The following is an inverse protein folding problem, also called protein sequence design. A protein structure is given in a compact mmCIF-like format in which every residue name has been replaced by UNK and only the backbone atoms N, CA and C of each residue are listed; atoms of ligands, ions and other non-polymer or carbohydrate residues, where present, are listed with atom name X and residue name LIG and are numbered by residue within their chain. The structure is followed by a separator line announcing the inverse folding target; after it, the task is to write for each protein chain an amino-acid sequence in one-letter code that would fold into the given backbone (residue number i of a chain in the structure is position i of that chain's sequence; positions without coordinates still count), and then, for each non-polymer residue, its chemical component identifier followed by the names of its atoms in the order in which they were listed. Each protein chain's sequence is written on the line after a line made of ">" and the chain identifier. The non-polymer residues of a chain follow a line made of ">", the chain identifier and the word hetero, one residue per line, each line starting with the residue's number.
data_IF_738097981866
#
_entry.id   IF_738097981866
#
_cell.length_a   1.000
_cell.length_b   1.000
_cell.length_c   1.000
_cell.angle_alpha   90.00
_cell.angle_beta   90.00
_cell.angle_gamma   90.00
#
_symmetry.space_group_name_H-M   'P 1'
#
loop_
_entity.id
_entity.type
_entity.pdbx_description
1 polymer ?
#
# COMPACT_ATOMS: atom_id res chain seq x y z
N UNK A 1 13.59 -12.43 -17.49
CA UNK A 1 12.85 -11.75 -16.38
C UNK A 1 11.25 -12.17 -15.93
N UNK A 2 10.92 -12.37 -14.09
CA UNK A 2 9.68 -12.63 -13.82
C UNK A 2 8.68 -10.89 -14.90
N UNK A 3 7.97 -11.34 -15.08
CA UNK A 3 6.92 -10.47 -15.49
C UNK A 3 6.00 -10.03 -13.97
N UNK A 4 6.48 -10.42 -12.83
CA UNK A 4 5.61 -10.34 -11.47
C UNK A 4 6.50 -9.84 -10.21
N UNK A 5 5.75 -9.46 -9.40
CA UNK A 5 6.89 -9.04 -8.43
C UNK A 5 6.52 -9.76 -7.37
N UNK A 6 7.17 -9.84 -5.97
CA UNK A 6 7.13 -10.10 -4.59
C UNK A 6 7.30 -9.17 -3.74
N UNK A 7 6.68 -8.33 -3.61
CA UNK A 7 6.88 -7.01 -2.84
C UNK A 7 6.02 -7.00 -1.25
N UNK A 8 6.84 -6.50 -0.16
CA UNK A 8 6.62 -5.78 0.85
C UNK A 8 6.38 -4.80 1.30
N UNK A 9 5.18 -3.82 1.52
CA UNK A 9 4.84 -2.81 2.01
C UNK A 9 4.35 -2.66 3.92
N UNK A 10 5.20 -1.70 4.52
CA UNK A 10 5.28 -1.88 6.00
C UNK A 10 5.17 -0.23 6.51
N UNK A 11 4.47 0.07 7.41
CA UNK A 11 4.08 0.89 8.20
C UNK A 11 3.17 0.73 9.59
N UNK A 12 3.22 2.08 10.09
CA UNK A 12 2.15 2.61 11.86
C UNK A 12 0.84 1.85 11.17
N UNK A 13 -0.13 1.25 12.08
CA UNK A 13 -1.44 1.45 11.49
C UNK A 13 -2.18 3.24 11.31
N UNK A 14 -3.20 2.71 10.39
CA UNK A 14 -4.00 3.92 9.74
C UNK A 14 -3.70 4.68 9.31
N UNK A 15 -1.74 4.40 8.17
CA UNK A 15 -1.53 4.97 7.47
C UNK A 15 -1.81 4.45 5.73
N UNK A 16 -2.96 3.74 5.60
CA UNK A 16 -3.44 4.01 4.17
C UNK A 16 -3.07 3.00 3.69
N UNK A 17 -1.96 1.70 4.10
CA UNK A 17 -1.59 0.68 3.32
C UNK A 17 -2.73 0.13 2.57
N UNK A 18 -3.93 -0.33 3.25
CA UNK A 18 -4.79 -1.26 2.52
C UNK A 18 -5.47 -0.43 1.22
N UNK A 19 -5.81 0.61 2.01
CA UNK A 19 -6.32 1.63 1.04
C UNK A 19 -5.18 2.23 -0.59
N UNK A 20 -4.25 2.02 -0.31
CA UNK A 20 -3.43 2.49 -1.28
C UNK A 20 -3.04 0.54 -2.02
N UNK A 21 -3.27 -0.28 -1.58
CA UNK A 21 -3.13 -1.42 -2.09
C UNK A 21 -4.82 -1.43 -3.13
N UNK A 22 -5.84 -1.43 -2.74
CA UNK A 22 -6.66 -1.16 -3.13
C UNK A 22 -6.96 -0.36 -4.38
N UNK A 23 -6.29 1.20 -4.30
CA UNK A 23 -6.05 1.70 -5.64
C UNK A 23 -5.13 1.27 -6.57
N UNK A 24 -4.31 0.72 -6.29
CA UNK A 24 -3.58 0.09 -7.27
C UNK A 24 -3.63 -1.62 -7.74
N UNK A 25 -4.55 -2.48 -7.31
CA UNK A 25 -4.81 -3.29 -7.44
C UNK A 25 -6.51 -3.61 -7.24
N UNK A 26 -7.84 -2.74 -8.02
CA UNK A 26 -8.81 -2.87 -7.96
C UNK A 26 -9.86 -4.08 -7.82
N UNK A 27 -8.95 -4.86 -8.87
CA UNK A 27 -9.14 -6.39 -9.35
C UNK A 27 -8.42 -7.48 -8.89
N UNK A 28 -7.67 -6.77 -7.99
CA UNK A 28 -7.00 -8.01 -7.20
C UNK A 28 -7.92 -8.73 -6.24
N UNK A 29 -7.13 -10.15 -5.88
CA UNK A 29 -7.49 -10.56 -4.48
C UNK A 29 -7.16 -10.00 -3.31
N UNK A 30 -7.70 -9.77 -2.17
CA UNK A 30 -7.04 -9.40 -1.19
C UNK A 30 -7.91 -10.68 -0.04
N UNK A 31 -6.37 -11.27 0.48
CA UNK A 31 -6.59 -12.10 1.41
C UNK A 31 -6.53 -11.73 2.87
N UNK A 32 -7.70 -11.40 3.43
CA UNK A 32 -7.45 -10.11 4.75
C UNK A 32 -8.47 -10.83 5.67
N UNK A 33 -7.98 -10.71 7.47
CA UNK A 33 -9.12 -10.83 8.02
C UNK A 33 -10.63 -10.31 8.38
N UNK A 34 -11.38 -10.85 9.18
CA UNK A 34 -12.53 -10.21 8.49
C UNK A 34 -12.94 -8.81 8.99
N UNK A 35 -13.47 -7.85 8.32
CA UNK A 35 -13.48 -6.27 8.74
C UNK A 35 -12.39 -5.82 8.43
N UNK A 36 -11.14 -6.37 8.25
CA UNK A 36 -10.31 -5.77 7.94
C UNK A 36 -10.11 -4.29 6.82
N UNK A 37 -11.43 -4.57 5.66
CA UNK A 37 -11.19 -4.21 4.27
C UNK A 37 -12.18 -2.88 4.11
N UNK A 38 -12.48 -2.81 6.11
CA UNK A 38 -13.98 -1.70 5.80
C UNK A 38 -13.75 0.09 4.89
N UNK A 39 -12.75 0.05 4.83
CA UNK A 39 -12.73 1.02 4.38
C UNK A 39 -12.81 1.25 2.98
N UNK A 40 -12.26 0.13 1.96
CA UNK A 40 -13.34 -0.04 1.47
C UNK A 40 -14.78 0.11 0.62
N UNK A 41 -15.36 -0.05 1.83
CA UNK A 41 -16.95 -0.44 2.12
C UNK A 41 -17.37 1.59 1.92
N UNK A 42 -16.49 2.90 2.55
CA UNK A 42 -16.55 3.92 2.60
C UNK A 42 -16.40 4.64 1.45
N UNK A 43 -15.25 3.88 0.79
CA UNK A 43 -15.03 4.53 -0.81
C UNK A 43 -15.78 3.80 -1.73
N UNK A 44 -16.66 2.79 -1.55
CA UNK A 44 -17.58 2.50 -2.27
C UNK A 44 -17.07 1.35 -3.65
N UNK A 45 -15.73 1.18 -3.19
CA UNK A 45 -15.30 -0.42 -3.77
C UNK A 45 -15.91 -1.66 -3.06
N UNK A 46 -16.12 -2.57 -3.97
CA UNK A 46 -16.04 -3.90 -3.51
C UNK A 46 -15.04 -4.83 -4.14
N UNK A 47 -14.05 -5.01 -3.69
CA UNK A 47 -12.60 -5.45 -3.53
C UNK A 47 -13.19 -7.37 -4.02
N UNK A 48 -12.60 -8.40 -4.51
CA UNK A 48 -12.59 -9.69 -4.14
C UNK A 48 -11.87 -9.88 -2.96
N UNK A 49 -12.49 -10.04 -1.74
CA UNK A 49 -12.18 -10.80 -0.75
C UNK A 49 -11.78 -12.00 -0.21
N UNK A 50 -10.89 -12.26 -0.19
CA UNK A 50 -11.17 -14.03 0.90
C UNK A 50 -10.94 -13.82 2.31
N UNK A 51 -11.73 -13.98 3.01
CA UNK A 51 -11.72 -13.36 4.45
C UNK A 51 -10.95 -14.77 5.25
N UNK A 52 -10.16 -14.21 5.85
CA UNK A 52 -9.24 -15.02 6.70
C UNK A 52 -10.12 -15.04 8.48
N UNK A 53 -10.47 -16.86 8.38
CA UNK A 53 -10.91 -16.61 10.06
C UNK A 53 -9.98 -16.68 10.88
N UNK A 54 -9.83 -17.18 12.16
CA UNK A 54 -9.33 -17.87 13.08
C UNK A 54 -7.99 -18.73 12.70
N UNK A 55 -8.22 -19.60 11.54
CA UNK A 55 -7.93 -20.71 11.25
C UNK A 55 -6.95 -20.51 9.94
N UNK A 56 -6.77 -19.66 9.41
CA UNK A 56 -6.33 -18.95 8.04
C UNK A 56 -4.80 -18.60 8.26
N UNK A 57 -3.92 -19.99 8.27
CA UNK A 57 -2.55 -19.19 8.41
C UNK A 57 -1.68 -19.41 6.85
N UNK A 58 -0.46 -19.21 7.26
CA UNK A 58 0.63 -18.94 6.00
C UNK A 58 0.27 -20.34 5.08
N UNK A 59 0.00 -21.94 5.18
CA UNK A 59 -0.18 -22.89 4.39
C UNK A 59 -1.71 -22.23 3.35
N UNK A 60 -2.37 -21.93 3.85
CA UNK A 60 -3.84 -21.29 3.19
C UNK A 60 -3.85 -20.61 2.20
N UNK A 61 -2.37 -19.71 2.71
CA UNK A 61 -2.54 -18.44 1.94
C UNK A 61 -1.37 -19.25 0.50
N UNK A 62 -0.86 -19.88 0.48
CA UNK A 62 0.22 -21.09 0.02
C UNK A 62 -0.17 -21.40 -1.24
N UNK A 63 -1.79 -22.09 -0.78
CA UNK A 63 -2.66 -22.76 -1.45
C UNK A 63 -3.36 -21.82 -2.15
N UNK A 64 -3.78 -20.60 -1.80
CA UNK A 64 -4.62 -20.13 -2.54
C UNK A 64 -4.01 -19.13 -3.95
N UNK A 65 -2.17 -18.56 -3.47
CA UNK A 65 -1.52 -18.11 -4.59
C UNK A 65 -1.46 -19.46 -5.61
N UNK A 66 -0.97 -20.56 -5.39
CA UNK A 66 -0.88 -21.48 -6.70
C UNK A 66 -2.39 -21.37 -7.42
N UNK A 67 -3.25 -21.81 -6.63
CA UNK A 67 -4.60 -22.30 -7.24
C UNK A 67 -5.05 -20.42 -8.11
N UNK A 68 -4.64 -19.30 -7.46
CA UNK A 68 -5.42 -18.29 -7.99
C UNK A 68 -5.11 -17.43 -8.39
N UNK A 69 -3.61 -17.93 -8.61
CA UNK A 69 -2.47 -16.49 -9.13
C UNK A 69 -2.74 -16.39 -10.86
N UNK A 70 -3.41 -16.78 -11.07
CA UNK A 70 -4.06 -17.11 -12.99
C UNK A 70 -5.11 -15.90 -12.86
N UNK A 71 -6.04 -16.25 -12.07
CA UNK A 71 -7.55 -15.89 -12.36
C UNK A 71 -7.12 -13.93 -11.78
N UNK A 72 -6.24 -13.49 -11.22
CA UNK A 72 -5.99 -12.04 -10.89
C UNK A 72 -4.75 -11.69 -11.14
N UNK A 73 -4.62 -9.95 -10.90
CA UNK A 73 -3.28 -9.45 -11.45
C UNK A 73 -2.68 -9.47 -10.31
N UNK A 74 -3.19 -9.42 -9.18
CA UNK A 74 -2.58 -9.19 -7.58
C UNK A 74 -2.99 -10.22 -6.97
N UNK A 75 -2.15 -10.80 -5.75
CA UNK A 75 -2.94 -11.29 -4.46
C UNK A 75 -1.95 -10.16 -3.66
N UNK A 76 -3.06 -9.52 -2.39
CA UNK A 76 -2.61 -8.87 -1.42
C UNK A 76 -2.78 -9.36 -0.39
N UNK A 77 -2.10 -10.21 0.60
CA UNK A 77 -2.41 -10.34 2.12
C UNK A 77 -2.42 -9.43 3.24
N UNK A 78 -3.35 -8.70 3.24
CA UNK A 78 -3.70 -7.62 3.82
C UNK A 78 -4.19 -8.36 5.83
N UNK A 79 -3.91 -8.18 6.80
CA UNK A 79 -2.78 -7.45 7.32
C UNK A 79 -1.77 -8.90 7.06
N UNK A 80 -0.36 -9.10 6.86
CA UNK A 80 0.29 -10.52 7.14
C UNK A 80 0.99 -10.20 8.45
N UNK A 81 1.44 -9.34 9.29
CA UNK A 81 1.91 -9.17 10.39
C UNK A 81 0.60 -10.12 11.52
N UNK A 82 -0.34 -10.09 11.30
CA UNK A 82 -1.25 -10.68 12.12
C UNK A 82 -1.62 -12.14 11.95
N UNK A 83 -1.49 -12.41 10.22
CA UNK A 83 -1.20 -13.50 9.95
C UNK A 83 -0.09 -14.77 10.34
N UNK A 84 0.60 -14.00 10.29
CA UNK A 84 2.19 -14.77 10.49
C UNK A 84 2.09 -14.84 11.96
N UNK A 85 1.75 -13.88 13.15
CA UNK A 85 1.73 -14.02 14.59
C UNK A 85 0.76 -15.03 15.32
N UNK A 86 -0.25 -15.24 14.18
CA UNK A 86 -1.46 -16.66 14.34
C UNK A 86 -0.74 -17.64 14.10
N UNK A 87 0.52 -17.81 12.67
CA UNK A 87 0.94 -18.97 12.34
C UNK A 87 2.00 -19.14 12.97
N UNK A 88 2.53 -18.44 14.32
CA UNK A 88 3.75 -18.70 15.05
C UNK A 88 3.12 -19.18 16.18
N UNK A 89 2.25 -18.87 16.37
CA UNK A 89 1.23 -19.01 17.89
C UNK A 89 0.84 -20.59 17.91
N UNK A 90 0.68 -21.05 16.73
CA UNK A 90 0.30 -22.10 16.17
C UNK A 90 1.04 -23.60 16.25
N UNK A 91 2.49 -22.78 15.32
CA UNK A 91 3.58 -23.38 15.66
C UNK A 91 4.34 -23.94 16.84
N UNK A 92 4.40 -22.49 18.08
CA UNK A 92 4.10 -23.01 19.22
C UNK A 92 3.85 -24.12 19.87
N UNK A 93 2.18 -24.10 20.09
CA UNK A 93 1.43 -25.04 20.16
C UNK A 93 1.46 -26.19 19.87
N UNK A 94 1.96 -26.30 18.61
CA UNK A 94 2.66 -28.31 17.94
C UNK A 94 3.58 -28.37 17.89
N UNK A 95 4.35 -27.64 18.47
CA UNK A 95 5.69 -27.77 18.27
C UNK A 95 6.65 -27.13 19.11
N UNK A 96 7.59 -27.66 20.28
CA UNK A 96 8.40 -27.70 21.08
C UNK A 96 9.57 -26.80 21.15
N UNK A 97 10.06 -25.75 21.93
CA UNK A 97 11.10 -24.92 21.74
C UNK A 97 11.55 -24.23 20.65
N UNK A 98 12.49 -24.65 20.07
CA UNK A 98 13.23 -23.75 18.56
C UNK A 98 12.58 -24.60 17.60
N UNK A 99 12.01 -25.87 17.74
CA UNK A 99 11.63 -26.32 16.44
C UNK A 99 10.45 -25.92 15.96
N UNK A 100 9.68 -25.08 16.81
CA UNK A 100 8.54 -23.99 16.68
C UNK A 100 9.04 -22.91 15.57
N UNK A 101 10.23 -22.47 15.69
CA UNK A 101 10.63 -21.42 15.00
C UNK A 101 11.31 -21.88 13.52
N UNK A 102 11.95 -22.93 13.31
CA UNK A 102 12.20 -23.76 12.25
C UNK A 102 11.00 -24.21 11.53
N UNK A 103 9.82 -24.63 12.24
CA UNK A 103 8.42 -24.62 11.33
C UNK A 103 7.73 -23.62 10.68
N UNK A 104 8.15 -22.67 11.40
CA UNK A 104 7.63 -21.01 11.18
C UNK A 104 8.00 -20.30 10.05
N UNK A 105 9.72 -21.00 10.03
CA UNK A 105 10.76 -19.84 9.02
C UNK A 105 10.74 -20.73 7.76
N UNK A 106 10.71 -22.19 8.05
CA UNK A 106 9.89 -22.89 6.65
C UNK A 106 8.52 -22.50 5.91
N UNK A 107 7.99 -22.24 6.45
CA UNK A 107 6.22 -21.77 5.93
C UNK A 107 6.51 -20.57 5.13
N UNK A 108 7.21 -19.53 5.99
CA UNK A 108 7.42 -18.01 5.49
C UNK A 108 8.54 -18.11 3.84
N UNK A 109 9.20 -19.46 4.04
CA UNK A 109 10.39 -19.37 2.80
C UNK A 109 9.26 -20.65 2.02
N UNK A 110 8.78 -20.82 2.04
CA UNK A 110 7.99 -21.62 1.89
C UNK A 110 6.57 -21.16 0.57
N UNK A 111 6.13 -19.89 1.26
CA UNK A 111 5.27 -18.75 1.31
C UNK A 111 6.48 -17.73 -0.24
N UNK A 112 7.43 -17.48 0.40
CA UNK A 112 8.21 -16.98 -1.06
C UNK A 112 8.21 -17.40 -2.47
N UNK A 113 8.62 -18.95 -2.02
CA UNK A 113 8.86 -19.67 -3.13
C UNK A 113 7.67 -19.74 -3.73
N UNK A 114 6.57 -19.74 -3.24
CA UNK A 114 4.74 -19.39 -3.99
C UNK A 114 4.85 -18.16 -4.56
N UNK A 115 5.04 -17.49 -3.84
CA UNK A 115 4.73 -16.02 -4.82
C UNK A 115 5.59 -15.89 -5.88
N UNK A 116 6.90 -16.03 -5.54
CA UNK A 116 7.91 -16.12 -7.05
C UNK A 116 7.66 -16.72 -8.05
N UNK A 117 6.89 -17.98 -7.95
CA UNK A 117 6.32 -18.77 -9.07
C UNK A 117 4.79 -18.18 -9.32
N UNK A 118 4.36 -17.09 -8.82
CA UNK A 118 3.35 -16.88 -9.21
C UNK A 118 3.04 -16.64 -10.85
N UNK A 119 1.83 -16.45 -11.20
CA UNK A 119 1.67 -15.90 -12.20
C UNK A 119 0.69 -14.41 -12.09
N UNK A 120 0.85 -13.61 -11.08
CA UNK A 120 1.01 -12.54 -10.47
C UNK A 120 1.34 -11.90 -9.89
N UNK A 121 1.13 -10.63 -9.64
CA UNK A 121 1.92 -9.54 -8.29
C UNK A 121 1.45 -10.53 -7.15
N UNK A 122 2.65 -10.52 -5.95
CA UNK A 122 1.82 -10.96 -5.06
C UNK A 122 2.65 -9.69 -3.88
N UNK A 123 1.87 -9.26 -3.25
CA UNK A 123 1.83 -8.21 -1.67
C UNK A 123 1.77 -8.11 -0.50
N UNK A 124 2.76 -8.19 0.30
CA UNK A 124 2.54 -8.47 1.76
C UNK A 124 2.20 -7.24 2.18
N UNK A 125 1.15 -6.56 3.01
CA UNK A 125 1.23 -5.31 3.80
C UNK A 125 1.16 -5.54 5.21
N UNK A 126 2.03 -5.06 6.10
CA UNK A 126 2.61 -5.06 6.83
C UNK A 126 2.95 -4.00 8.19
N UNK A 127 2.61 -4.39 9.76
CA UNK A 127 3.21 -3.40 10.30
C UNK A 127 4.38 -2.96 10.55
N UNK A 128 4.35 -1.88 10.91
CA UNK A 128 6.06 -1.57 11.17
C UNK A 128 6.64 -2.17 12.24
N UNK A 129 7.92 -2.42 12.91
CA UNK A 129 8.35 -2.63 14.03
C UNK A 129 9.50 -1.75 13.98
N UNK A 130 9.58 -0.68 15.36
CA UNK A 130 10.54 0.46 15.54
C UNK A 130 11.86 -0.33 15.05
N UNK A 131 12.76 0.67 15.40
CA UNK A 131 14.13 0.64 14.97
C UNK A 131 14.48 0.16 17.04
N UNK A 132 15.61 -1.09 17.37
CA UNK A 132 15.76 -1.42 18.81
C UNK A 132 16.76 -1.11 19.26
N UNK A 133 17.57 -1.11 19.86
CA UNK A 133 18.67 -1.47 20.80
C UNK A 133 18.57 -2.75 21.63
N UNK A 134 19.42 -3.84 20.90
CA UNK A 134 19.61 -4.97 21.97
C UNK A 134 20.47 -5.42 22.78
N UNK A 135 20.80 -4.83 24.13
CA UNK A 135 21.67 -5.27 24.76
C UNK A 135 21.89 -6.77 25.13
N UNK A 136 23.22 -7.29 25.33
CA UNK A 136 23.89 -8.68 25.68
C UNK A 136 24.94 -8.15 26.39
N UNK A 137 25.34 -8.70 27.17
CA UNK A 137 26.24 -8.86 28.03
C UNK A 137 27.52 -8.58 26.80
N UNK A 138 28.45 -7.70 26.95
CA UNK A 138 29.07 -6.68 26.49
C UNK A 138 29.25 -6.36 25.20
N UNK A 139 27.64 -6.64 24.79
CA UNK A 139 27.67 -5.94 23.08
C UNK A 139 26.67 -5.49 23.18
N UNK A 140 26.30 -3.97 22.26
CA UNK A 140 25.06 -3.40 22.16
C UNK A 140 24.90 -3.77 20.66
N UNK A 141 23.86 -3.97 20.12
CA UNK A 141 23.54 -4.16 19.11
C UNK A 141 22.32 -3.51 18.31
N UNK A 142 22.19 -2.34 17.39
CA UNK A 142 21.44 -1.96 17.21
C UNK A 142 20.64 -2.62 15.92
N UNK A 143 19.32 -2.96 16.35
CA UNK A 143 18.27 -3.57 15.01
C UNK A 143 17.82 -2.40 14.08
N UNK A 144 17.79 -2.30 13.17
CA UNK A 144 16.82 -1.12 12.53
C UNK A 144 15.65 -1.79 12.17
N UNK A 145 14.47 -0.53 12.10
CA UNK A 145 13.12 -1.02 11.71
C UNK A 145 12.88 -1.89 11.12
N UNK A 146 11.95 -2.25 10.35
CA UNK A 146 11.36 -2.82 9.32
C UNK A 146 9.93 -3.71 9.52
N UNK A 147 9.60 -4.37 8.51
CA UNK A 147 8.18 -5.49 8.29
C UNK A 147 8.32 -5.90 9.92
N UNK A 148 6.99 -5.87 10.57
CA UNK A 148 6.96 -6.58 12.08
C UNK A 148 6.51 -8.49 11.45
N UNK A 149 7.31 -8.95 12.17
CA UNK A 149 6.65 -10.45 12.09
C UNK A 149 7.88 -10.94 12.95
N UNK A 150 6.88 -12.39 13.54
CA UNK A 150 7.76 -12.70 14.56
C UNK A 150 8.65 -13.69 14.45
N UNK A 151 9.90 -13.98 15.42
CA UNK A 151 10.79 -14.81 14.93
C UNK A 151 12.06 -14.01 15.19
N UNK A 152 13.11 -14.74 15.30
CA UNK A 152 14.32 -14.21 15.20
C UNK A 152 15.65 -13.52 14.47
N UNK A 153 15.04 -14.32 13.65
CA UNK A 153 15.32 -13.93 11.75
C UNK A 153 15.12 -13.18 10.77
N UNK A 154 13.40 -13.64 10.85
CA UNK A 154 12.65 -13.25 9.88
C UNK A 154 12.69 -11.75 9.72
N UNK A 155 12.46 -11.05 10.90
CA UNK A 155 13.17 -9.43 10.51
C UNK A 155 13.66 -9.24 9.56
N UNK A 156 15.16 -9.67 9.58
CA UNK A 156 15.99 -9.20 8.27
C UNK A 156 15.76 -10.12 7.08
N UNK A 157 15.36 -11.39 7.38
CA UNK A 157 15.37 -12.35 6.03
C UNK A 157 14.26 -11.88 5.46
N UNK A 158 13.56 -11.63 5.67
CA UNK A 158 11.64 -11.51 4.76
C UNK A 158 11.99 -10.02 3.91
N UNK A 159 12.66 -9.02 4.64
CA UNK A 159 13.01 -7.66 3.41
C UNK A 159 13.88 -8.49 2.23
N UNK A 160 15.03 -9.23 2.53
CA UNK A 160 16.01 -9.99 1.41
C UNK A 160 15.71 -10.50 0.67
N UNK A 161 14.16 -11.63 1.10
CA UNK A 161 13.65 -11.95 0.11
C UNK A 161 12.34 -11.63 -0.98
N UNK A 162 12.41 -10.78 -0.73
CA UNK A 162 11.35 -9.61 -1.77
C UNK A 162 12.41 -9.22 -2.67
N UNK A 163 11.34 -8.36 -3.50
CA UNK A 163 11.99 -7.26 -4.80
C UNK A 163 11.90 -6.22 -4.76
N UNK A 164 10.99 -5.96 -3.34
CA UNK A 164 10.96 -4.68 -2.67
C UNK A 164 10.40 -4.70 -1.67
N UNK A 165 10.79 -3.54 -0.85
CA UNK A 165 10.79 -2.86 0.40
C UNK A 165 9.73 -1.68 0.57
N UNK A 166 8.95 -1.57 0.53
CA UNK A 166 8.15 0.04 0.71
C UNK A 166 8.26 0.24 2.21
N UNK A 167 8.52 1.20 2.29
CA UNK A 167 7.66 1.85 4.01
C UNK A 167 6.92 3.16 3.89
N UNK A 168 5.93 3.19 4.43
CA UNK A 168 5.02 3.97 4.38
C UNK A 168 5.41 5.41 5.26
N UNK A 169 5.48 6.42 4.73
CA UNK A 169 6.33 7.38 5.47
C UNK A 169 5.39 9.08 5.29
N UNK A 170 5.96 9.72 6.44
CA UNK A 170 4.95 11.19 6.43
C UNK A 170 5.76 11.94 5.58
N UNK A 171 5.78 12.62 4.79
CA UNK A 171 5.81 13.82 3.77
C UNK A 171 5.27 15.21 4.72
N UNK A 172 6.45 15.64 5.42
CA UNK A 172 5.69 17.12 6.33
C UNK A 172 5.76 18.37 5.37
N UNK A 173 6.17 18.46 4.22
CA UNK A 173 6.42 18.97 3.07
C UNK A 173 5.04 19.23 2.20
N UNK A 174 4.09 17.85 2.07
CA UNK A 174 3.13 17.76 1.19
C UNK A 174 1.95 18.67 1.79
N UNK A 175 1.94 19.14 0.88
CA UNK A 175 0.11 20.14 1.54
C UNK A 175 -0.43 19.11 1.20
N UNK A 176 -1.53 18.82 2.38
CA UNK A 176 -2.92 18.27 2.04
C UNK A 176 -2.98 16.82 2.73
N UNK A 177 -3.94 16.13 3.00
CA UNK A 177 -4.06 15.07 3.48
C UNK A 177 -3.37 13.63 2.68
N UNK A 178 -2.29 13.59 1.60
CA UNK A 178 -1.81 12.71 1.09
C UNK A 178 -0.52 12.71 1.61
N UNK A 179 0.04 13.14 2.45
CA UNK A 179 0.89 13.64 3.49
C UNK A 179 1.90 11.91 3.48
N UNK A 180 1.69 10.83 3.25
CA UNK A 180 1.93 9.93 2.87
C UNK A 180 2.54 8.83 1.73
N UNK A 181 3.97 8.91 1.74
CA UNK A 181 4.44 8.04 0.26
C UNK A 181 5.21 7.09 0.73
N UNK A 182 5.00 6.32 -0.42
CA UNK A 182 5.97 5.21 -0.28
C UNK A 182 7.90 5.21 -0.25
N UNK A 183 8.84 4.96 0.85
CA UNK A 183 9.99 4.90 0.00
C UNK A 183 10.31 3.54 0.38
N UNK A 184 11.19 3.98 -0.69
CA UNK A 184 12.05 2.62 -0.83
C UNK A 184 13.84 3.07 -1.40
N UNK A 185 14.05 3.86 -1.21
CA UNK A 185 15.39 4.59 -1.21
C UNK A 185 16.05 4.48 0.51
N UNK A 186 17.31 4.51 0.60
CA UNK A 186 17.70 3.82 1.84
C UNK A 186 17.78 4.76 2.95
N UNK A 187 17.19 3.96 4.05
CA UNK A 187 17.09 4.64 5.33
C UNK A 187 18.12 3.84 6.38
N UNK A 188 18.70 4.82 7.33
CA UNK A 188 19.75 4.73 8.13
C UNK A 188 19.07 3.72 9.62
N UNK A 189 17.57 3.54 9.81
CA UNK A 189 17.03 3.25 10.86
C UNK A 189 16.04 2.46 10.08
N UNK A 190 16.08 2.37 8.94
CA UNK A 190 14.54 1.15 8.57
C UNK A 190 15.14 0.49 7.28
N UNK A 191 14.68 -0.39 7.27
CA UNK A 191 14.55 -1.61 6.03
C UNK A 191 14.04 -1.17 4.80
N UNK A 192 14.25 -0.62 4.11
CA UNK A 192 14.08 -0.41 2.91
C UNK A 192 14.63 -0.30 1.46
N UNK A 193 14.46 -0.79 0.55
CA UNK A 193 15.09 -1.26 -0.66
C UNK A 193 14.37 -1.66 -1.74
N UNK A 194 15.03 -1.51 -3.04
CA UNK A 194 14.53 -2.03 -4.83
C UNK A 194 15.55 -2.70 -5.41
N UNK A 195 15.35 -4.00 -5.47
CA UNK A 195 15.96 -4.90 -5.95
C UNK A 195 15.60 -5.16 -7.43
N UNK A 196 14.22 -4.42 -7.88
CA UNK A 196 14.02 -4.17 -9.38
C UNK A 196 14.83 -2.93 -10.34
N UNK A 197 15.31 -2.30 -9.39
CA UNK A 197 16.12 -1.06 -9.94
C UNK A 197 15.15 0.25 -10.44
N UNK A 198 13.73 0.21 -10.23
CA UNK A 198 12.48 1.29 -11.39
C UNK A 198 11.79 1.82 -10.09
N UNK A 199 11.86 1.83 -8.72
CA UNK A 199 11.32 2.40 -7.92
C UNK A 199 12.00 3.47 -7.71
N UNK A 200 11.37 5.02 -7.46
CA UNK A 200 12.17 6.08 -7.31
C UNK A 200 12.26 5.92 -5.62
N UNK A 201 13.57 6.36 -5.02
CA UNK A 201 13.72 6.74 -3.86
C UNK A 201 12.61 7.38 -2.59
N UNK A 202 11.38 8.31 -3.27
CA UNK A 202 10.25 7.81 -2.11
C UNK A 202 8.96 8.39 -3.87
N UNK A 203 7.90 7.81 -3.82
CA UNK A 203 6.82 8.42 -4.64
C UNK A 203 5.50 7.78 -3.66
N UNK A 204 4.26 8.51 -4.15
CA UNK A 204 3.13 8.34 -3.98
C UNK A 204 2.61 7.38 -3.91
N UNK A 205 1.55 6.50 -2.76
CA UNK A 205 0.80 5.27 -2.54
C UNK A 205 -0.27 5.19 -3.87
N UNK A 206 1.04 4.91 -4.60
CA UNK A 206 0.77 4.56 -6.27
C UNK A 206 1.60 3.25 -6.44
N UNK A 207 1.96 2.12 -6.17
CA UNK A 207 2.69 1.19 -6.31
C UNK A 207 2.37 0.88 -8.23
N UNK A 208 1.13 0.70 -8.86
CA UNK A 208 0.84 0.54 -10.21
C UNK A 208 1.64 1.34 -10.83
N UNK A 209 1.72 2.63 -11.01
CA UNK A 209 2.08 3.38 -11.60
C UNK A 209 3.46 3.61 -11.66
N UNK A 210 4.12 2.49 -10.65
CA UNK A 210 6.04 2.69 -10.58
C UNK A 210 6.20 1.44 -11.74
N UNK A 211 5.49 0.13 -11.10
CA UNK A 211 5.65 -0.71 -12.01
C UNK A 211 5.36 -0.71 -13.56
N UNK A 212 4.44 -0.12 -13.38
CA UNK A 212 3.96 0.29 -14.97
C UNK A 212 5.10 0.73 -16.07
N UNK A 213 5.60 2.13 -15.29
CA UNK A 213 6.74 2.67 -15.56
C UNK A 213 7.86 1.70 -15.14
N UNK A 214 8.09 1.11 -14.94
CA UNK A 214 9.24 -0.17 -14.91
C UNK A 214 9.26 -1.37 -15.79
N UNK A 215 8.07 -1.45 -16.57
CA UNK A 215 7.65 -2.08 -17.61
C UNK A 215 6.88 -3.93 -16.90
N UNK A 216 6.95 -3.88 -15.60
CA UNK A 216 6.13 -5.29 -14.77
C UNK A 216 4.26 -5.44 -16.42
N UNK A 217 4.38 -6.01 -15.51
CA UNK A 217 2.49 -6.77 -16.22
C UNK A 217 1.90 -6.44 -15.46
N UNK A 218 1.67 -5.15 -15.46
CA UNK A 218 -0.04 -4.70 -14.88
C UNK A 218 -1.04 -4.57 -15.59
N UNK A 219 -1.72 -5.77 -15.84
CA UNK A 219 -2.74 -5.37 -16.34
C UNK A 219 -3.81 -4.73 -16.28
N UNK A 220 -4.39 -3.80 -16.74
CA UNK A 220 -5.56 -2.73 -17.00
C UNK A 220 -6.70 -3.46 -16.43
N UNK A 221 -7.32 -2.99 -15.39
CA UNK A 221 -8.77 -3.46 -14.89
C UNK A 221 -9.33 -3.07 -15.77
N UNK A 222 -10.68 -4.17 -16.10
CA UNK A 222 -11.63 -4.34 -17.43
C UNK A 222 -12.31 -3.00 -16.82
N UNK A 223 -12.52 -2.62 -15.64
CA UNK A 223 -13.89 -1.73 -15.37
C UNK A 223 -12.69 0.01 -15.23
N UNK A 224 -11.80 -0.04 -15.64
CA UNK A 224 -11.43 1.44 -15.83
C UNK A 224 -11.41 1.84 -17.33
N UNK A 225 -11.83 0.51 -18.47
CA UNK A 225 -11.03 0.69 -19.96
C UNK A 225 -12.75 2.02 -20.44
N UNK A 226 -14.20 1.95 -19.86
CA UNK A 226 -14.89 2.43 -20.06
C UNK A 226 -14.97 4.14 -19.37
N UNK A 227 -14.28 3.87 -18.09
CA UNK A 227 -14.34 5.01 -17.26
C UNK A 227 -13.35 6.49 -17.75
N UNK A 228 -12.85 6.38 -19.25
CA UNK A 228 -11.52 7.15 -19.12
C UNK A 228 -12.51 8.49 -19.99
N UNK A 229 -13.62 8.35 -20.68
CA UNK A 229 -14.64 9.24 -21.47
C UNK A 229 -15.57 10.25 -20.57
N UNK A 230 -15.95 8.87 -19.36
CA UNK A 230 -16.90 9.92 -18.51
C UNK A 230 -16.02 10.27 -17.24
N UNK A 231 -15.49 9.60 -16.87
CA UNK A 231 -14.10 10.46 -16.26
C UNK A 231 -13.77 11.80 -16.75
N UNK A 232 -13.41 11.87 -17.64
CA UNK A 232 -12.96 13.07 -18.31
C UNK A 232 -13.96 14.13 -18.46
N UNK A 233 -15.43 13.83 -18.51
CA UNK A 233 -16.93 14.56 -18.76
C UNK A 233 -16.90 14.70 -17.21
N UNK A 234 -16.78 14.30 -16.42
CA UNK A 234 -17.22 14.63 -14.92
C UNK A 234 -16.26 15.71 -14.65
N UNK A 235 -15.13 15.12 -14.74
CA UNK A 235 -13.52 16.28 -14.22
C UNK A 235 -13.99 17.58 -14.61
N UNK A 236 -14.45 17.90 -16.00
CA UNK A 236 -14.65 18.72 -17.05
C UNK A 236 -15.64 19.51 -15.78
N UNK A 237 -16.97 18.89 -15.65
CA UNK A 237 -18.40 19.20 -15.44
C UNK A 237 -17.87 19.90 -14.37
N UNK A 238 -17.60 19.41 -13.00
CA UNK A 238 -17.15 19.63 -11.86
C UNK A 238 -16.01 20.93 -11.58
N UNK A 239 -14.96 20.72 -12.56
CA UNK A 239 -14.19 21.89 -12.70
C UNK A 239 -15.15 23.26 -12.88
N UNK A 240 -16.25 22.68 -13.84
CA UNK A 240 -17.12 24.13 -14.46
C UNK A 240 -17.66 24.63 -13.34
N UNK A 241 -18.37 23.80 -12.76
CA UNK A 241 -18.92 24.43 -11.39
C UNK A 241 -18.17 24.87 -10.77
N UNK A 242 -17.02 24.20 -10.29
CA UNK A 242 -16.28 25.31 -8.66
C UNK A 242 -15.97 26.31 -9.91
N UNK A 243 -14.92 26.58 -11.36
CA UNK A 243 -14.89 27.81 -11.82
C UNK A 243 -16.22 28.95 -12.12
N UNK A 244 -16.91 28.15 -11.91
CA UNK A 244 -18.20 28.99 -12.04
C UNK A 244 -18.57 29.70 -10.28
N UNK A 245 -17.82 29.40 -9.44
CA UNK A 245 -18.59 29.92 -8.12
C UNK A 245 -16.82 30.43 -7.23
N UNK A 246 -15.45 29.72 -8.26
CA UNK A 246 -14.16 30.54 -7.50
C UNK A 246 -13.14 30.66 -8.85
N UNK A 247 -13.62 31.70 -9.75
CA UNK A 247 -12.48 31.78 -11.25
C UNK A 247 -11.14 31.60 -10.65
N UNK A 248 -10.41 31.60 -9.41
CA UNK A 248 -8.88 31.53 -9.64
C UNK A 248 -8.40 30.46 -9.10
N UNK A 249 -9.52 29.44 -8.92
CA UNK A 249 -9.38 27.78 -8.73
C UNK A 249 -8.73 26.94 -9.78
N UNK A 250 -9.73 27.49 -10.67
CA UNK A 250 -9.59 26.63 -12.28
C UNK A 250 -8.38 26.19 -12.46
N UNK A 251 -7.32 26.67 -12.40
CA UNK A 251 -5.84 26.45 -12.71
C UNK A 251 -4.95 24.95 -12.36
N UNK A 252 -5.54 25.05 -10.66
CA UNK A 252 -5.43 24.64 -9.60
C UNK A 252 -6.07 23.04 -9.72
N UNK A 253 -7.60 23.34 -10.17
CA UNK A 253 -8.12 21.91 -10.40
C UNK A 253 -7.78 21.04 -11.47
N UNK A 254 -7.42 21.92 -12.72
CA UNK A 254 -7.17 21.30 -13.96
C UNK A 254 -5.81 20.55 -13.98
N UNK A 255 -4.82 20.73 -13.58
CA UNK A 255 -3.72 20.15 -13.41
C UNK A 255 -3.93 18.99 -12.24
N UNK A 256 -4.45 19.32 -11.25
CA UNK A 256 -4.68 18.36 -10.25
C UNK A 256 -5.87 16.76 -10.85
N UNK A 257 -6.77 17.78 -11.14
CA UNK A 257 -7.67 16.44 -10.95
C UNK A 257 -7.48 15.48 -12.32
N UNK A 258 -6.64 16.04 -13.08
CA UNK A 258 -5.97 15.07 -14.50
C UNK A 258 -5.43 13.75 -13.86
N UNK A 259 -4.28 14.38 -13.00
CA UNK A 259 -3.17 13.02 -12.17
C UNK A 259 -4.30 12.19 -11.17
N UNK A 260 -5.16 13.08 -10.61
CA UNK A 260 -5.81 12.07 -9.44
C UNK A 260 -7.01 11.02 -9.98
N UNK A 261 -7.74 11.52 -11.33
CA UNK A 261 -8.57 10.80 -12.28
C UNK A 261 -7.87 9.66 -12.68
N UNK A 262 -6.83 9.73 -13.30
CA UNK A 262 -6.11 8.81 -13.69
C UNK A 262 -5.60 7.37 -12.78
N UNK A 263 -5.74 7.56 -11.28
CA UNK A 263 -5.75 6.51 -10.72
C UNK A 263 -6.64 6.14 -9.41
N UNK A 264 -7.89 6.61 -10.28
CA UNK A 264 -9.64 6.13 -9.75
C UNK A 264 -9.87 4.83 -10.73
N UNK A 265 -11.16 4.37 -10.17
CA UNK A 265 -11.47 3.34 -10.34
C UNK A 265 -13.12 3.16 -10.67
N UNK A 266 -13.88 3.88 -10.01
CA UNK A 266 -15.03 4.19 -9.75
C UNK A 266 -15.98 5.39 -10.15
N UNK A 267 -16.92 5.69 -10.20
CA UNK A 267 -17.39 7.01 -10.49
C UNK A 267 -17.88 7.68 -9.28
N UNK A 268 -17.97 6.77 -8.17
CA UNK A 268 -18.39 7.51 -7.04
C UNK A 268 -17.07 8.00 -6.37
N UNK A 269 -16.20 6.74 -6.45
CA UNK A 269 -14.51 7.47 -6.01
C UNK A 269 -14.38 8.54 -6.53
N UNK A 270 -14.13 9.07 -7.76
CA UNK A 270 -13.99 10.07 -8.68
C UNK A 270 -14.60 11.54 -8.30
N UNK A 271 -16.19 10.74 -8.09
CA UNK A 271 -17.10 12.23 -7.71
C UNK A 271 -16.33 12.47 -6.16
N UNK A 272 -16.03 11.61 -5.47
CA UNK A 272 -14.88 11.59 -4.09
C UNK A 272 -14.01 12.00 -3.72
N UNK A 273 -13.28 12.01 -5.17
CA UNK A 273 -11.84 12.52 -4.60
C UNK A 273 -11.65 13.97 -5.79
N UNK A 274 -12.90 14.17 -6.56
CA UNK A 274 -12.75 15.73 -6.95
C UNK A 274 -13.24 16.62 -6.06
N UNK A 275 -14.38 15.82 -4.95
CA UNK A 275 -15.06 17.01 -4.08
C UNK A 275 -13.88 17.27 -3.33
N UNK A 276 -13.46 16.07 -2.86
CA UNK A 276 -12.26 15.91 -1.97
C UNK A 276 -10.96 16.86 -1.82
N UNK A 277 -10.39 17.20 -3.59
CA UNK A 277 -9.80 18.37 -4.00
C UNK A 277 -10.19 19.06 -4.03
N UNK A 278 -11.28 19.11 -4.66
CA UNK A 278 -12.02 20.70 -4.08
C UNK A 278 -12.01 21.60 -2.75
N UNK A 279 -12.50 21.23 -2.36
CA UNK A 279 -12.80 21.01 -0.63
C UNK A 279 -11.08 21.54 -0.28
N UNK A 280 -10.64 21.10 -0.65
CA UNK A 280 -8.88 21.42 0.06
C UNK A 280 -8.73 22.90 -0.60
N UNK A 281 -8.48 22.73 -2.16
CA UNK A 281 -8.46 24.00 -2.90
C UNK A 281 -8.90 25.34 -2.42
N UNK A 282 -10.43 25.29 -1.98
CA UNK A 282 -11.37 26.04 -0.89
C UNK A 282 -10.54 26.76 0.12
N UNK A 283 -10.18 25.37 0.62
CA UNK A 283 -9.41 25.61 1.92
C UNK A 283 -8.01 26.27 2.12
N UNK A 284 -7.41 26.54 1.32
CA UNK A 284 -6.21 26.48 0.50
C UNK A 284 -6.21 28.36 0.59
N UNK A 285 -7.65 28.56 -0.43
CA UNK A 285 -7.99 29.76 -0.89
C UNK A 285 -8.29 31.20 0.23
N UNK A 286 -9.07 30.00 1.37
CA UNK A 286 -9.29 30.79 2.62
C UNK A 286 -8.24 31.03 3.42
N UNK A 287 -7.16 30.15 3.54
CA UNK A 287 -6.16 30.64 4.10
C UNK A 287 -5.29 31.03 3.77
N UNK A 288 -5.21 31.56 2.50
CA UNK A 288 -4.45 32.51 1.86
C UNK A 288 -4.95 33.95 2.06
N UNK A 289 -6.07 34.19 1.39
CA UNK A 289 -7.17 35.27 2.18
C UNK A 289 -6.87 35.68 3.49
N UNK A 290 -6.75 34.71 4.56
CA UNK A 290 -6.45 35.29 5.90
C UNK A 290 -5.13 35.60 6.23
N UNK A 291 -4.51 35.24 5.57
CA UNK A 291 -2.72 35.29 5.50
C UNK A 291 -2.55 36.97 4.80
N UNK A 292 -3.21 37.11 3.24
CA UNK A 292 -3.28 38.71 3.20
C UNK A 292 -4.16 39.46 3.95
N UNK A 293 -5.29 39.51 4.70
CA UNK A 293 -6.07 40.10 5.39
C UNK A 293 -5.20 40.32 6.70
N UNK A 294 -4.50 39.26 6.94
CA UNK A 294 -3.28 39.45 7.93
C UNK A 294 -2.40 40.41 8.02
N UNK A 295 -1.83 40.39 6.57
CA UNK A 295 -0.55 41.02 5.98
C UNK A 295 -1.00 42.62 6.01
N UNK A 296 -1.93 42.84 5.44
CA UNK A 296 -2.87 44.08 5.64
C UNK A 296 -3.22 44.81 6.18
N UNK A 297 -3.22 43.87 7.57
CA UNK A 297 -3.56 44.93 9.18
C UNK A 297 -2.37 45.48 9.55
N UNK A 298 -0.91 44.94 9.13
CA UNK A 298 0.21 45.72 9.92
C UNK A 298 0.58 46.43 8.99
#
# INVERSE_FOLDING_TARGET
>A
MSKFTFGVTYARPKVGKTVAMLKAFPDGLFVAPRGSLLSSSYLGWDPTVLETGAKVGVKQIIEVIKKKSKDYPAIIIDDFSLIADAELAECKRTNQGWSAFDVFNRRIYELRDAARNADCHVFLTMHEQPPREVKKPGQTRWIPGGPLIGGWQLPEKLPAMCDFVARVVYDEDALGPWKFMYQTGPDPEYITGDRLCVMPEQFPLNIREVLLAGGYHVPRPEKLAWMDDEVESLSQELSGELAKEHPNIKPIIAGRSADLVKSVTDERHIRWVVSDALARAQLRQHQSNLLNDFVESF
#
